data_IF_829089167814
#
_entry.id   IF_829089167814
#
_cell.length_a   1.000
_cell.length_b   1.000
_cell.length_c   1.000
_cell.angle_alpha   90.00
_cell.angle_beta   90.00
_cell.angle_gamma   90.00
#
_symmetry.space_group_name_H-M   'P 1'
#
loop_
_entity.id
_entity.type
_entity.pdbx_description
1 polymer ?
#
# COMPACT_ATOMS: atom_id res chain seq x y z
N UNK A 1 -20.52 -6.66 -0.95
CA UNK A 1 -19.08 -6.26 0.00
C UNK A 1 -18.05 -5.27 -0.60
N UNK A 2 -17.59 -4.38 -0.06
CA UNK A 2 -16.73 -3.52 -0.17
C UNK A 2 -15.38 -4.47 -0.48
N UNK A 3 -14.22 -3.99 -1.25
CA UNK A 3 -13.29 -4.60 -1.65
C UNK A 3 -12.08 -3.72 -0.72
N UNK A 4 -11.11 -4.21 -0.09
CA UNK A 4 -10.13 -4.28 0.27
C UNK A 4 -9.01 -3.33 -0.60
N UNK A 5 -8.55 -1.92 -0.44
CA UNK A 5 -7.73 -1.70 -1.57
C UNK A 5 -6.42 -0.74 -0.60
N UNK A 6 -5.72 -1.53 -1.05
CA UNK A 6 -4.33 -1.19 -0.17
C UNK A 6 -3.28 0.08 -1.03
N UNK A 7 -3.41 1.47 -0.20
CA UNK A 7 -2.40 2.52 -0.58
C UNK A 7 -1.80 2.87 -0.19
N UNK A 8 -0.44 2.25 -1.04
CA UNK A 8 1.15 2.14 -1.09
C UNK A 8 1.80 3.36 -1.64
N UNK A 9 2.19 3.99 -0.60
CA UNK A 9 3.64 5.28 -0.61
C UNK A 9 4.44 5.64 0.19
N UNK A 10 5.14 6.47 0.16
CA UNK A 10 6.89 6.70 0.64
C UNK A 10 7.52 6.27 -0.18
N UNK A 11 8.51 4.83 -0.03
CA UNK A 11 9.63 4.48 -1.20
C UNK A 11 11.07 5.31 -0.46
N UNK A 12 12.47 5.35 -1.18
CA UNK A 12 13.38 5.56 -0.94
C UNK A 12 13.93 6.46 -1.64
N UNK A 13 13.83 7.06 -2.26
CA UNK A 13 13.91 8.13 -3.33
C UNK A 13 13.67 9.42 -2.67
N UNK A 14 14.28 10.85 -3.41
CA UNK A 14 13.70 11.89 -2.59
C UNK A 14 12.65 12.32 -2.97
N UNK A 15 11.73 11.65 -3.35
CA UNK A 15 10.45 12.02 -4.03
C UNK A 15 9.06 11.61 -2.86
N UNK A 16 9.92 10.81 -1.47
CA UNK A 16 8.91 10.25 -0.17
C UNK A 16 7.73 11.23 0.18
N UNK A 17 8.14 11.98 0.21
CA UNK A 17 7.14 13.67 0.55
C UNK A 17 6.23 13.90 -0.48
N UNK A 18 6.24 13.38 -2.08
CA UNK A 18 5.51 13.85 -2.58
C UNK A 18 4.58 12.23 -2.67
N UNK A 19 5.05 11.02 -2.89
CA UNK A 19 4.53 9.95 -3.16
C UNK A 19 3.77 9.78 -1.76
N UNK A 20 3.93 9.98 -0.55
CA UNK A 20 3.33 10.15 0.74
C UNK A 20 1.91 10.95 0.61
N UNK A 21 1.98 12.29 -0.37
CA UNK A 21 0.94 13.14 -0.55
C UNK A 21 0.35 12.81 -1.54
N UNK A 22 0.90 11.88 -2.92
CA UNK A 22 0.12 11.48 -3.82
C UNK A 22 -0.95 10.41 -3.48
N UNK A 23 -0.80 9.37 -2.68
CA UNK A 23 -1.29 8.17 -2.05
C UNK A 23 -2.27 8.67 -0.84
N UNK A 24 -2.16 9.90 0.23
CA UNK A 24 -3.05 10.33 0.74
C UNK A 24 -4.07 11.19 -0.16
N UNK A 25 -4.18 12.06 -0.91
CA UNK A 25 -5.16 12.28 -2.28
C UNK A 25 -5.90 10.83 -2.73
N UNK A 26 -5.45 9.84 -2.89
CA UNK A 26 -5.98 8.60 -2.98
C UNK A 26 -7.16 8.15 -2.27
N UNK A 27 -6.56 7.86 -1.13
CA UNK A 27 -7.09 7.46 0.27
C UNK A 27 -8.08 8.49 0.38
N UNK A 28 -8.06 10.12 0.43
CA UNK A 28 -9.23 10.55 1.30
C UNK A 28 -10.41 11.03 -0.09
N UNK A 29 -9.87 10.42 -1.40
CA UNK A 29 -10.92 10.58 -2.61
C UNK A 29 -11.37 8.86 -3.21
N UNK A 30 -11.25 8.05 -2.15
CA UNK A 30 -11.64 6.86 -2.48
C UNK A 30 -13.13 6.46 -1.96
N UNK A 31 -14.25 5.55 -3.17
CA UNK A 31 -15.52 5.36 -2.73
C UNK A 31 -15.77 4.54 -1.70
N UNK A 32 -15.78 5.25 -1.10
CA UNK A 32 -16.46 4.52 0.64
C UNK A 32 -17.25 3.84 0.76
N UNK A 33 -18.21 3.59 -0.27
CA UNK A 33 -19.47 2.41 -0.47
C UNK A 33 -18.75 1.26 -1.38
N UNK A 34 -17.48 1.60 -2.09
CA UNK A 34 -17.10 0.49 -3.30
C UNK A 34 -15.91 0.06 -2.13
N UNK A 35 -15.43 0.76 -1.75
CA UNK A 35 -13.75 0.24 -1.22
C UNK A 35 -13.79 0.25 0.64
N UNK A 36 -12.71 -0.35 1.07
CA UNK A 36 -12.14 -0.16 2.31
C UNK A 36 -10.37 0.50 2.12
N UNK A 37 -10.14 1.36 2.18
CA UNK A 37 -8.81 2.04 2.02
C UNK A 37 -8.06 1.87 3.48
N UNK A 38 -6.74 1.49 2.63
CA UNK A 38 -5.97 1.26 3.62
C UNK A 38 -4.63 1.45 3.56
N UNK A 39 -4.12 2.77 4.05
CA UNK A 39 -2.87 3.61 3.58
C UNK A 39 -1.44 2.90 4.50
N UNK A 40 -0.63 2.44 4.02
CA UNK A 40 0.52 2.12 3.90
C UNK A 40 1.83 2.79 3.50
N UNK A 41 2.29 3.02 4.72
CA UNK A 41 3.93 3.77 4.14
C UNK A 41 5.40 2.75 4.01
N UNK A 42 5.83 2.68 2.88
CA UNK A 42 6.98 1.86 3.09
C UNK A 42 8.10 2.77 2.94
N UNK A 43 9.47 2.84 3.76
CA UNK A 43 10.54 3.20 3.98
C UNK A 43 11.90 2.35 4.18
N UNK A 44 12.51 2.00 3.01
CA UNK A 44 13.54 0.87 3.63
C UNK A 44 12.98 -0.83 4.31
N UNK A 45 13.38 -1.20 4.56
CA UNK A 45 12.60 -2.48 5.40
C UNK A 45 11.57 -2.19 6.49
N UNK A 46 10.97 -0.77 6.25
CA UNK A 46 9.72 -0.64 7.32
C UNK A 46 8.50 -0.38 6.37
N UNK A 47 7.53 -1.53 6.75
CA UNK A 47 6.33 -1.39 5.74
C UNK A 47 4.89 -1.36 6.91
N UNK A 48 4.23 -0.23 7.16
CA UNK A 48 3.64 -0.06 8.04
C UNK A 48 2.14 0.46 7.29
N UNK A 49 1.24 -0.01 8.22
CA UNK A 49 -0.30 0.35 8.02
C UNK A 49 -0.20 1.66 8.80
N UNK A 50 -0.59 3.03 8.40
CA UNK A 50 -1.17 3.62 9.32
C UNK A 50 -2.12 3.87 9.83
N UNK A 51 -2.70 3.81 11.24
CA UNK A 51 -3.77 3.15 11.94
C UNK A 51 -4.31 4.25 13.02
N UNK A 52 -5.27 4.12 13.45
CA UNK A 52 -6.01 5.09 14.35
C UNK A 52 -4.94 5.48 15.64
N UNK A 53 -5.17 6.77 15.77
CA UNK A 53 -4.73 7.11 16.63
C UNK A 53 -2.96 7.04 17.00
N UNK A 54 -2.33 7.41 15.99
CA UNK A 54 -0.76 7.35 14.98
C UNK A 54 -0.42 5.76 15.76
N UNK A 55 -0.78 4.36 15.98
CA UNK A 55 -0.16 3.55 15.62
C UNK A 55 -0.05 3.25 14.39
N UNK A 56 0.72 1.99 14.17
CA UNK A 56 1.39 1.71 13.33
C UNK A 56 1.68 0.32 13.12
N UNK A 57 0.61 -0.42 12.15
CA UNK A 57 0.73 -1.74 12.10
C UNK A 57 1.61 -2.35 11.17
N UNK A 58 2.48 -3.19 11.08
CA UNK A 58 3.82 -3.79 10.30
C UNK A 58 2.77 -5.02 9.43
N UNK A 59 3.43 -4.43 8.30
CA UNK A 59 2.82 -5.23 7.03
C UNK A 59 3.86 -6.96 7.05
N UNK A 60 2.93 -8.11 6.93
CA UNK A 60 3.58 -9.18 7.03
C UNK A 60 4.03 -9.05 5.41
N UNK A 61 5.57 -9.00 4.82
CA UNK A 61 5.87 -9.44 3.71
C UNK A 61 5.91 -10.83 2.74
N UNK A 62 6.11 -11.80 3.58
CA UNK A 62 5.75 -13.31 3.29
C UNK A 62 4.22 -13.25 2.25
N UNK A 63 2.98 -12.48 2.65
CA UNK A 63 1.86 -12.57 2.06
C UNK A 63 1.35 -10.87 2.13
N UNK A 64 1.80 -10.10 2.18
CA UNK A 64 1.07 -8.53 2.04
C UNK A 64 0.31 -8.56 3.03
N UNK A 65 0.38 -8.69 4.11
CA UNK A 65 -0.92 -9.15 5.06
C UNK A 65 -0.66 -8.46 6.16
N UNK A 66 -1.84 -7.71 7.16
CA UNK A 66 -1.63 -7.18 8.44
C UNK A 66 -2.72 -7.86 9.41
N UNK A 67 -2.43 -7.57 10.64
CA UNK A 67 -3.30 -8.04 11.79
C UNK A 67 -3.74 -6.85 12.22
N UNK A 68 -5.29 -6.56 12.60
CA UNK A 68 -5.83 -5.71 13.19
C UNK A 68 -7.11 -6.38 14.13
N UNK A 69 -6.92 -6.01 15.61
CA UNK A 69 -7.82 -6.43 16.59
C UNK A 69 -7.67 -8.57 16.55
N UNK A 70 -6.69 -8.95 16.03
CA UNK A 70 -7.05 -10.35 16.20
C UNK A 70 -7.21 -11.12 14.66
N UNK A 71 -7.75 -10.04 13.84
CA UNK A 71 -8.24 -10.06 12.50
C UNK A 71 -7.10 -10.19 11.23
N UNK A 72 -6.88 -10.97 10.48
CA UNK A 72 -5.86 -10.92 9.57
C UNK A 72 -6.81 -10.36 8.57
N UNK A 73 -6.02 -9.36 7.90
CA UNK A 73 -6.53 -8.57 6.54
C UNK A 73 -5.55 -8.59 5.67
N UNK A 74 -6.39 -9.26 4.37
CA UNK A 74 -5.71 -9.24 2.91
C UNK A 74 -6.25 -7.69 2.31
N UNK A 75 -5.84 -8.03 1.12
CA UNK A 75 -5.84 -6.49 0.05
C UNK A 75 -6.18 -7.40 -1.33
N UNK A 76 -7.59 -7.06 -1.70
CA UNK A 76 -8.11 -7.15 -3.33
C UNK A 76 -7.12 -6.69 -4.28
N UNK A 77 -6.91 -5.09 -4.10
CA UNK A 77 -5.80 -4.48 -5.22
C UNK A 77 -4.89 -4.17 -4.78
N UNK A 78 -3.58 -3.56 -4.57
CA UNK A 78 -2.74 -2.78 -4.50
C UNK A 78 -2.79 -1.16 -5.42
N UNK A 79 -2.93 -0.29 -4.93
CA UNK A 79 -2.88 0.86 -5.67
C UNK A 79 -1.31 1.61 -5.54
N UNK A 80 -0.78 1.34 -6.30
CA UNK A 80 1.10 2.48 -5.97
C UNK A 80 0.91 3.94 -6.64
N UNK A 81 1.52 4.09 -5.22
CA UNK A 81 1.15 6.06 -5.29
C UNK A 81 3.31 6.27 -4.73
N UNK A 82 3.92 4.89 -5.22
CA UNK A 82 5.24 6.16 -5.09
C UNK A 82 5.91 5.96 -5.85
N UNK A 83 6.55 6.92 -5.93
CA UNK A 83 7.63 7.30 -7.64
C UNK A 83 9.02 7.36 -7.00
N UNK A 84 9.60 7.18 -8.02
CA UNK A 84 11.03 6.42 -8.46
C UNK A 84 11.13 5.19 -7.26
N UNK A 85 12.04 4.56 -7.15
CA UNK A 85 12.38 3.20 -6.03
C UNK A 85 11.62 3.06 -4.53
N UNK A 86 10.54 1.57 -4.82
CA UNK A 86 10.59 0.59 -5.27
C UNK A 86 9.57 0.43 -6.36
N UNK A 87 8.51 2.06 -6.18
CA UNK A 87 7.73 1.75 -7.26
C UNK A 87 7.45 1.76 -8.29
N UNK A 88 8.59 2.54 -9.43
CA UNK A 88 8.73 2.57 -10.45
C UNK A 88 9.67 1.82 -11.16
N UNK A 89 10.64 1.01 -10.77
CA UNK A 89 11.85 0.52 -11.22
C UNK A 89 11.13 -1.21 -11.19
N UNK A 90 10.07 -1.44 -11.27
CA UNK A 90 9.72 -2.97 -11.34
C UNK A 90 9.52 -3.80 -9.65
N UNK A 91 10.18 -3.49 -8.78
CA UNK A 91 10.81 -4.57 -7.88
C UNK A 91 9.13 -4.07 -6.91
N UNK A 92 8.28 -3.46 -7.04
CA UNK A 92 6.61 -3.50 -5.66
C UNK A 92 5.88 -4.33 -6.65
N UNK A 93 6.18 -4.31 -7.94
CA UNK A 93 5.54 -4.77 -9.36
C UNK A 93 5.47 -6.46 -8.88
N UNK A 94 6.64 -6.65 -9.26
CA UNK A 94 7.49 -8.07 -9.33
C UNK A 94 6.83 -8.65 -8.09
N UNK A 95 7.12 -8.01 -6.49
CA UNK A 95 6.97 -8.51 -5.44
C UNK A 95 5.32 -8.72 -5.48
N UNK A 96 4.20 -8.17 -6.38
CA UNK A 96 2.82 -8.22 -6.13
C UNK A 96 2.45 -9.39 -7.16
N UNK A 97 2.71 -9.57 -8.44
CA UNK A 97 3.15 -10.47 -9.12
C UNK A 97 3.31 -12.15 -8.84
N UNK A 98 4.42 -12.01 -7.82
CA UNK A 98 4.66 -13.10 -7.33
C UNK A 98 3.58 -13.78 -5.96
N UNK A 99 2.75 -12.70 -5.87
CA UNK A 99 2.14 -12.96 -4.71
C UNK A 99 0.61 -12.78 -5.24
N UNK A 100 0.88 -13.02 -6.43
CA UNK A 100 -0.72 -12.90 -7.62
C UNK A 100 -1.82 -11.66 -6.68
N UNK A 101 -1.54 -10.64 -6.44
CA UNK A 101 -1.80 -9.52 -5.93
C UNK A 101 -2.39 -8.51 -6.72
N UNK A 102 -3.38 -8.13 -7.68
CA UNK A 102 -3.44 -7.44 -8.48
C UNK A 102 -3.31 -6.04 -8.03
N UNK A 103 -2.79 -5.45 -8.92
CA UNK A 103 -2.28 -4.14 -8.73
C UNK A 103 -2.05 -2.82 -9.39
N UNK A 104 -2.07 -1.25 -9.30
CA UNK A 104 -2.07 -0.27 -10.40
C UNK A 104 -0.92 -0.27 -11.19
N UNK A 105 -0.70 0.74 -11.92
CA UNK A 105 0.42 0.84 -12.83
C UNK A 105 1.35 -0.30 -14.27
N UNK A 106 1.78 0.73 -14.42
CA UNK A 106 2.83 -0.62 -15.68
C UNK A 106 2.63 -1.82 -14.87
N UNK A 107 2.36 -2.68 -16.24
CA UNK A 107 3.02 -4.38 -15.42
C UNK A 107 3.92 -4.39 -15.92
N UNK A 108 5.06 -5.46 -15.66
CA UNK A 108 6.25 -6.43 -16.17
C UNK A 108 5.65 -7.81 -16.58
#
# INVERSE_FOLDING_TARGET
MKRNIAIVCGGNSSEYEISVRSGKTVYDNLDTFKYNGFFIEIKGGNWVLKWTNNDEISINKNDFSCEIDGARITFDCVFIAIHGDPGEDGKLQGYFEMLNIPYTGSGI
#
